data_IF_307349967282
#
_entry.id   IF_307349967282
#
_cell.length_a   1.000
_cell.length_b   1.000
_cell.length_c   1.000
_cell.angle_alpha   90.00
_cell.angle_beta   90.00
_cell.angle_gamma   90.00
#
_symmetry.space_group_name_H-M   'P 1'
#
loop_
_entity.id
_entity.type
_entity.pdbx_description
1 polymer ?
#
# COMPACT_ATOMS: atom_id res chain seq x y z
N UNK A 1 12.35 -43.58 11.41
CA UNK A 1 12.98 -42.13 11.40
C UNK A 1 11.91 -41.58 13.03
N UNK A 2 12.91 -42.73 14.26
CA UNK A 2 12.18 -41.64 15.06
C UNK A 2 12.35 -40.47 16.04
N UNK A 3 13.05 -40.05 15.76
CA UNK A 3 13.94 -38.70 16.05
C UNK A 3 12.39 -37.75 15.40
N UNK A 4 12.52 -37.63 13.96
CA UNK A 4 11.44 -37.41 13.15
C UNK A 4 10.09 -37.28 13.42
N UNK A 5 9.49 -38.26 13.81
CA UNK A 5 8.29 -38.59 14.61
C UNK A 5 7.99 -37.68 15.96
N UNK A 6 9.32 -37.92 17.00
CA UNK A 6 9.19 -37.50 18.11
C UNK A 6 8.99 -35.72 17.93
N UNK A 7 9.92 -35.32 16.80
CA UNK A 7 10.04 -33.72 16.48
C UNK A 7 8.07 -33.13 16.44
N UNK A 8 7.93 -34.05 15.54
CA UNK A 8 6.37 -34.35 15.06
C UNK A 8 5.53 -33.99 16.53
N UNK A 9 5.32 -35.19 17.15
CA UNK A 9 4.26 -35.46 18.25
C UNK A 9 5.03 -33.99 19.54
N UNK A 10 5.92 -33.50 19.85
CA UNK A 10 7.08 -32.55 20.09
C UNK A 10 6.08 -31.01 19.85
N UNK A 11 6.16 -31.39 18.97
CA UNK A 11 5.48 -29.87 18.17
C UNK A 11 3.79 -29.84 18.40
N UNK A 12 2.86 -30.70 18.18
CA UNK A 12 1.65 -31.10 18.07
C UNK A 12 1.30 -30.98 19.76
N UNK A 13 2.21 -31.63 20.68
CA UNK A 13 1.66 -31.55 21.91
C UNK A 13 1.69 -30.05 22.40
N UNK A 14 3.05 -29.12 21.96
CA UNK A 14 3.22 -27.76 22.36
C UNK A 14 2.22 -27.18 22.06
N UNK A 15 1.88 -27.11 20.57
CA UNK A 15 0.37 -26.68 20.01
C UNK A 15 -1.15 -26.91 20.85
N UNK A 16 -1.27 -27.77 21.54
CA UNK A 16 -2.18 -28.46 22.23
C UNK A 16 -2.33 -27.85 23.97
N UNK A 17 -1.01 -27.92 24.38
CA UNK A 17 -0.29 -27.20 25.54
C UNK A 17 -1.07 -25.74 25.55
N UNK A 18 -0.52 -25.48 24.82
CA UNK A 18 -0.78 -23.63 24.46
C UNK A 18 -2.32 -22.94 24.20
N UNK A 19 -3.06 -23.85 24.27
CA UNK A 19 -4.37 -23.86 23.98
C UNK A 19 -4.72 -23.37 22.35
N UNK A 20 -3.98 -23.39 20.89
CA UNK A 20 -4.45 -23.51 19.88
C UNK A 20 -5.07 -24.83 19.20
N UNK A 21 -5.99 -24.64 18.44
CA UNK A 21 -6.39 -25.43 18.19
C UNK A 21 -5.86 -26.56 17.00
N UNK A 22 -5.53 -27.40 16.48
CA UNK A 22 -4.67 -28.11 15.57
C UNK A 22 -5.29 -27.74 13.89
N UNK A 23 -5.03 -27.13 12.83
CA UNK A 23 -5.03 -26.32 11.59
C UNK A 23 -5.38 -28.38 10.75
N UNK A 24 -6.22 -28.20 10.03
CA UNK A 24 -6.99 -29.08 9.77
C UNK A 24 -7.77 -28.74 8.29
N UNK A 25 -8.21 -29.79 7.86
CA UNK A 25 -9.00 -29.49 6.62
C UNK A 25 -11.00 -29.17 6.96
N UNK A 26 -10.83 -29.42 8.18
CA UNK A 26 -12.19 -28.71 8.72
C UNK A 26 -11.81 -27.78 9.69
N UNK A 27 -11.05 -26.96 9.73
CA UNK A 27 -10.24 -25.99 11.15
C UNK A 27 -9.49 -24.72 10.51
N UNK A 28 -9.89 -24.20 10.42
CA UNK A 28 -8.70 -22.79 10.15
C UNK A 28 -8.34 -22.61 10.82
N UNK A 29 -6.77 -22.06 11.31
CA UNK A 29 -6.73 -21.11 12.48
C UNK A 29 -5.96 -19.71 11.29
N UNK A 30 -6.23 -18.63 12.13
CA UNK A 30 -5.84 -17.21 11.63
C UNK A 30 -5.42 -16.34 12.84
N UNK A 31 -3.21 -16.36 12.81
CA UNK A 31 -2.84 -16.42 13.65
C UNK A 31 -2.24 -14.99 13.63
N UNK A 32 -1.70 -14.07 14.32
CA UNK A 32 -1.09 -12.89 13.93
C UNK A 32 0.06 -12.68 15.30
N UNK A 33 1.21 -12.26 14.92
CA UNK A 33 2.44 -11.28 16.09
C UNK A 33 1.72 -10.82 15.92
N UNK A 34 1.99 -9.75 17.28
CA UNK A 34 1.52 -8.88 17.93
C UNK A 34 2.18 -7.46 16.99
N UNK A 35 2.06 -6.63 17.90
CA UNK A 35 2.14 -5.25 17.53
C UNK A 35 3.36 -4.79 16.65
N UNK A 36 4.00 -5.25 16.76
CA UNK A 36 5.60 -5.24 16.11
C UNK A 36 5.83 -5.35 14.76
N UNK A 37 5.45 -6.86 14.36
CA UNK A 37 5.46 -7.53 13.30
C UNK A 37 4.61 -7.70 12.14
N UNK A 38 3.25 -7.37 12.05
CA UNK A 38 1.89 -7.38 11.44
C UNK A 38 2.21 -8.14 10.49
N UNK A 39 2.77 -9.53 10.95
CA UNK A 39 2.29 -11.10 10.06
C UNK A 39 1.10 -11.73 10.58
N UNK A 40 0.23 -11.78 9.18
CA UNK A 40 -0.89 -12.35 9.58
C UNK A 40 -0.47 -13.84 8.97
N UNK A 41 -0.55 -15.15 9.74
CA UNK A 41 -0.75 -16.74 9.25
C UNK A 41 -2.51 -17.11 9.22
N UNK A 42 -2.73 -17.77 7.84
CA UNK A 42 -3.51 -18.58 7.46
C UNK A 42 -3.10 -19.81 7.70
N UNK A 43 -3.20 -21.00 8.71
CA UNK A 43 -2.62 -22.28 8.83
C UNK A 43 -4.30 -23.05 7.89
N UNK A 44 -3.52 -23.39 6.72
CA UNK A 44 -4.97 -23.92 5.77
C UNK A 44 -4.31 -25.46 5.48
N UNK A 45 -4.80 -26.54 5.42
CA UNK A 45 -4.33 -27.64 4.36
C UNK A 45 -5.50 -28.05 3.41
N UNK A 46 -5.36 -27.25 2.37
CA UNK A 46 -6.01 -27.10 0.86
C UNK A 46 -4.94 -27.16 0.21
N UNK A 47 -3.88 -26.95 0.28
CA UNK A 47 -3.12 -27.56 -1.18
C UNK A 47 -2.43 -26.38 -1.80
N UNK A 48 -1.06 -26.66 -1.96
CA UNK A 48 -0.44 -24.57 -2.87
C UNK A 48 -1.55 -24.02 -3.53
N UNK A 49 -2.31 -24.82 -4.82
CA UNK A 49 -3.28 -24.09 -5.95
C UNK A 49 -3.96 -23.58 -5.50
N UNK A 50 -4.67 -23.81 -4.19
CA UNK A 50 -5.90 -23.04 -3.60
C UNK A 50 -5.20 -22.42 -2.90
N UNK A 51 -4.48 -23.00 -1.94
CA UNK A 51 -3.63 -21.29 -0.74
C UNK A 51 -3.24 -20.47 -1.89
N UNK A 52 -3.02 -20.63 -3.10
CA UNK A 52 -2.55 -19.63 -4.32
C UNK A 52 -3.47 -19.07 -4.31
N UNK A 53 -4.97 -19.08 -4.79
CA UNK A 53 -5.95 -18.34 -5.07
C UNK A 53 -6.03 -17.08 -3.44
N UNK A 54 -6.47 -18.06 -2.51
CA UNK A 54 -7.16 -17.27 -1.70
C UNK A 54 -5.83 -16.57 -1.06
N UNK A 55 -5.20 -16.97 -1.05
CA UNK A 55 -4.16 -16.08 -0.74
C UNK A 55 -3.92 -14.55 -1.55
N UNK A 56 -3.82 -14.73 -2.24
CA UNK A 56 -3.90 -14.07 -3.50
C UNK A 56 -5.21 -12.48 -3.68
N UNK A 57 -6.06 -13.53 -3.38
CA UNK A 57 -7.79 -12.87 -3.37
C UNK A 57 -7.58 -11.89 -1.91
N UNK A 58 -7.35 -12.52 -1.27
CA UNK A 58 -7.29 -11.82 0.20
C UNK A 58 -6.25 -10.81 0.45
N UNK A 59 -4.96 -10.80 0.04
CA UNK A 59 -3.98 -10.21 -0.56
C UNK A 59 -4.32 -8.51 -1.29
N UNK A 60 -4.93 -8.96 -1.90
CA UNK A 60 -6.10 -7.92 -3.25
C UNK A 60 -6.86 -7.14 -2.25
N UNK A 61 -7.52 -7.75 -1.55
CA UNK A 61 -8.45 -7.27 -0.74
C UNK A 61 -8.15 -6.27 0.55
N UNK A 62 -7.46 -6.72 1.25
CA UNK A 62 -6.16 -6.14 2.12
C UNK A 62 -6.11 -4.71 1.78
N UNK A 63 -4.93 -5.12 0.39
CA UNK A 63 -4.20 -4.22 0.15
C UNK A 63 -5.06 -2.62 -0.86
N UNK A 64 -6.48 -3.09 -0.90
CA UNK A 64 -7.34 -2.26 -1.54
C UNK A 64 -7.62 -1.51 -0.55
N UNK A 65 -8.51 -2.22 0.84
CA UNK A 65 -8.75 -1.76 1.91
C UNK A 65 -7.84 -0.54 2.76
N UNK A 66 -6.20 -0.65 2.67
CA UNK A 66 -5.28 -0.16 3.39
C UNK A 66 -4.39 0.83 2.44
N UNK A 67 -4.46 0.46 1.25
CA UNK A 67 -3.47 1.64 0.74
C UNK A 67 -2.11 0.49 0.94
N UNK A 68 -1.89 -0.26 1.08
CA UNK A 68 -0.55 -1.11 1.27
C UNK A 68 0.15 -2.07 0.66
N UNK A 69 1.07 -2.18 0.00
CA UNK A 69 1.47 -3.54 -0.27
C UNK A 69 1.85 -4.80 0.58
N UNK A 70 1.38 -6.21 0.20
CA UNK A 70 0.96 -7.12 1.11
C UNK A 70 2.03 -7.83 0.21
N UNK A 71 2.90 -8.52 1.11
CA UNK A 71 3.55 -9.35 1.06
C UNK A 71 3.18 -10.86 0.71
N UNK A 72 3.06 -12.08 -0.01
CA UNK A 72 2.58 -12.94 0.08
C UNK A 72 3.41 -14.44 0.54
N UNK A 73 3.93 -15.23 1.14
CA UNK A 73 4.10 -16.33 1.39
C UNK A 73 3.10 -17.78 1.53
N UNK A 74 3.05 -18.48 0.25
CA UNK A 74 2.18 -19.92 -0.08
C UNK A 74 3.09 -20.68 0.13
N UNK A 75 2.61 -21.60 1.08
CA UNK A 75 3.11 -22.86 1.20
C UNK A 75 1.98 -24.35 1.00
N UNK A 76 1.59 -25.86 0.76
CA UNK A 76 0.56 -26.39 0.87
C UNK A 76 -0.18 -26.38 2.05
N UNK A 77 -0.02 -26.01 2.78
CA UNK A 77 -0.28 -25.95 4.58
C UNK A 77 -0.80 -24.08 5.05
N UNK A 78 -0.33 -23.64 4.66
CA UNK A 78 -0.06 -22.04 5.82
C UNK A 78 -0.29 -21.06 4.40
N UNK A 79 -1.07 -19.93 4.19
CA UNK A 79 -0.38 -18.52 3.44
C UNK A 79 -0.39 -17.50 4.70
N UNK A 80 1.06 -16.78 4.92
CA UNK A 80 1.60 -15.73 5.32
C UNK A 80 1.43 -14.13 4.35
N UNK A 81 1.27 -13.45 5.20
CA UNK A 81 0.42 -12.10 4.61
C UNK A 81 1.18 -11.25 5.52
N UNK A 82 1.74 -9.87 4.63
CA UNK A 82 2.55 -8.86 5.80
C UNK A 82 2.74 -8.08 4.82
N UNK A 83 2.32 -7.08 5.59
CA UNK A 83 1.97 -6.68 7.35
C UNK A 83 0.32 -7.12 6.65
N UNK A 84 -0.14 -7.74 7.77
CA UNK A 84 -1.87 -7.91 7.85
C UNK A 84 -1.69 -8.57 9.51
N UNK A 85 -2.90 -8.05 10.23
CA UNK A 85 -3.31 -9.19 11.49
C UNK A 85 -4.41 -9.39 11.18
N UNK A 86 -4.91 -10.54 12.25
CA UNK A 86 -5.40 -11.88 12.69
C UNK A 86 -6.98 -11.37 11.83
N UNK A 87 -7.64 -10.27 12.58
CA UNK A 87 -8.67 -9.81 12.90
C UNK A 87 -8.87 -9.16 10.62
N UNK A 88 -7.82 -8.38 10.74
CA UNK A 88 -7.84 -7.53 9.01
C UNK A 88 -8.14 -9.11 8.22
N UNK A 89 -7.64 -10.34 8.46
CA UNK A 89 -7.52 -11.12 7.49
C UNK A 89 -8.77 -11.54 7.57
N UNK A 90 -9.43 -12.10 8.96
CA UNK A 90 -10.75 -12.54 9.54
C UNK A 90 -11.93 -11.88 8.36
N UNK A 91 -11.98 -10.21 8.84
CA UNK A 91 -12.83 -9.53 8.06
C UNK A 91 -12.70 -9.24 6.75
N UNK A 92 -11.58 -9.93 6.12
CA UNK A 92 -11.61 -9.88 4.48
C UNK A 92 -12.48 -11.15 4.23
N UNK A 93 -12.19 -12.30 4.58
CA UNK A 93 -12.30 -13.27 4.90
C UNK A 93 -14.18 -13.91 4.73
N UNK A 94 -14.80 -13.25 6.22
CA UNK A 94 -15.99 -13.21 6.40
C UNK A 94 -16.29 -12.48 5.08
N UNK A 95 -15.98 -11.32 4.26
CA UNK A 95 -16.98 -10.04 3.16
C UNK A 95 -16.78 -11.05 2.27
N UNK A 96 -15.92 -12.22 1.50
CA UNK A 96 -15.63 -12.96 0.84
C UNK A 96 -16.91 -13.53 0.04
N UNK A 97 -17.46 -12.87 -1.12
CA UNK A 97 -18.49 -13.87 -1.93
C UNK A 97 -17.48 -14.95 -2.77
N UNK A 98 -18.16 -16.44 -2.49
CA UNK A 98 -17.72 -17.22 -3.69
C UNK A 98 -17.80 -16.77 -4.71
N UNK A 99 -19.10 -16.25 -5.75
CA UNK A 99 -19.03 -15.32 -6.87
C UNK A 99 -18.27 -14.85 -7.15
N UNK A 100 -17.62 -13.85 -6.70
CA UNK A 100 -16.39 -12.96 -6.97
C UNK A 100 -15.40 -13.30 -7.27
N UNK A 101 -14.74 -15.00 -6.28
CA UNK A 101 -13.63 -15.52 -6.09
C UNK A 101 -12.92 -14.96 -7.51
N UNK A 102 -13.68 -15.54 -9.19
CA UNK A 102 -12.99 -15.56 -10.14
C UNK A 102 -12.52 -14.21 -10.47
N UNK A 103 -12.99 -13.39 -10.13
CA UNK A 103 -12.83 -11.86 -10.72
C UNK A 103 -11.78 -10.99 -9.77
N UNK A 104 -11.60 -11.62 -8.61
CA UNK A 104 -10.43 -11.48 -7.46
C UNK A 104 -9.47 -12.00 -8.16
N UNK A 105 -9.20 -13.03 -8.00
CA UNK A 105 -8.30 -13.73 -8.65
C UNK A 105 -7.86 -13.54 -10.14
N UNK A 106 -8.45 -13.52 -10.97
CA UNK A 106 -7.95 -12.15 -12.50
C UNK A 106 -7.30 -11.25 -12.06
N UNK A 107 -8.12 -10.21 -11.09
CA UNK A 107 -7.86 -8.96 -10.69
C UNK A 107 -6.53 -9.17 -10.15
N UNK A 108 -6.25 -10.45 -9.22
CA UNK A 108 -4.77 -9.79 -8.20
C UNK A 108 -3.68 -10.05 -9.26
N UNK A 109 -4.00 -10.56 -10.32
CA UNK A 109 -2.76 -11.26 -11.54
C UNK A 109 -2.54 -10.24 -12.56
N UNK A 110 -2.99 -9.11 -12.82
CA UNK A 110 -3.13 -8.04 -13.28
C UNK A 110 -1.42 -7.40 -13.19
N UNK A 111 -0.76 -7.35 -12.03
CA UNK A 111 0.00 -6.65 -11.37
C UNK A 111 1.09 -7.68 -11.13
N UNK A 112 1.18 -9.02 -11.64
CA UNK A 112 2.15 -9.69 -11.21
C UNK A 112 3.60 -9.97 -12.36
N UNK A 113 4.32 -10.52 -12.11
CA UNK A 113 5.21 -10.89 -13.13
C UNK A 113 4.78 -11.93 -14.26
N UNK A 114 4.00 -13.28 -13.01
CA UNK A 114 3.26 -14.16 -13.43
C UNK A 114 2.53 -13.88 -14.74
N UNK A 115 1.72 -13.03 -14.80
CA UNK A 115 0.69 -12.65 -15.44
C UNK A 115 1.74 -12.33 -16.59
N UNK A 116 2.64 -11.61 -16.37
CA UNK A 116 3.32 -10.61 -17.94
C UNK A 116 4.06 -11.57 -18.19
N UNK A 117 4.68 -12.62 -17.55
CA UNK A 117 5.88 -13.48 -18.45
C UNK A 117 4.45 -15.02 -19.01
N UNK A 118 3.65 -14.67 -18.85
CA UNK A 118 2.53 -15.87 -19.66
C UNK A 118 2.20 -14.97 -20.78
N UNK A 119 1.46 -13.70 -20.52
CA UNK A 119 1.37 -12.96 -21.65
C UNK A 119 2.16 -13.07 -22.76
N UNK A 120 3.69 -13.09 -22.38
CA UNK A 120 4.17 -12.86 -23.73
C UNK A 120 4.67 -14.36 -24.26
N UNK A 121 5.08 -15.21 -23.41
CA UNK A 121 4.34 -16.94 -24.27
C UNK A 121 3.40 -17.06 -25.14
N UNK A 122 2.09 -16.72 -24.61
CA UNK A 122 0.74 -16.90 -25.30
C UNK A 122 1.33 -15.86 -26.50
N UNK A 123 1.46 -14.57 -26.46
CA UNK A 123 1.43 -13.86 -27.32
C UNK A 123 2.56 -14.37 -28.45
N UNK A 124 3.26 -14.89 -28.24
CA UNK A 124 4.43 -15.52 -28.99
C UNK A 124 3.64 -16.64 -29.74
N UNK A 125 3.14 -17.72 -29.15
CA UNK A 125 2.11 -18.61 -29.37
C UNK A 125 1.54 -18.28 -30.22
N UNK A 126 0.15 -17.30 -30.53
CA UNK A 126 -0.51 -16.88 -31.46
C UNK A 126 0.45 -16.00 -32.24
N UNK A 127 1.86 -15.92 -32.14
CA UNK A 127 2.06 -15.33 -33.61
C UNK A 127 2.68 -14.07 -33.33
N UNK A 128 1.65 -12.63 -32.54
CA UNK A 128 1.28 -11.58 -32.15
C UNK A 128 3.02 -11.42 -31.41
N UNK A 129 3.62 -11.57 -30.99
CA UNK A 129 5.20 -11.46 -30.72
C UNK A 129 6.14 -12.30 -31.43
N UNK A 130 7.18 -11.46 -32.18
CA UNK A 130 8.50 -12.51 -32.37
C UNK A 130 9.37 -13.42 -31.58
N UNK A 131 9.47 -14.11 -31.82
CA UNK A 131 10.73 -14.65 -30.59
C UNK A 131 12.13 -13.90 -30.01
N UNK A 132 12.37 -13.11 -31.62
CA UNK A 132 13.60 -12.44 -31.74
C UNK A 132 13.64 -11.09 -30.72
N UNK A 133 12.50 -10.61 -30.41
CA UNK A 133 11.67 -9.55 -29.86
C UNK A 133 12.27 -9.13 -28.41
N UNK A 134 13.22 -7.68 -28.35
CA UNK A 134 14.08 -7.83 -27.12
C UNK A 134 13.01 -6.79 -26.12
N UNK A 135 12.57 -7.90 -25.29
CA UNK A 135 11.62 -7.52 -24.02
C UNK A 135 11.55 -6.11 -23.30
N UNK A 136 12.82 -6.14 -22.97
CA UNK A 136 13.89 -4.60 -22.38
C UNK A 136 13.13 -3.36 -22.85
N UNK A 137 12.98 -3.35 -23.83
CA UNK A 137 12.16 -2.22 -24.06
C UNK A 137 11.16 -1.90 -24.52
N UNK A 138 10.31 -3.00 -24.01
CA UNK A 138 8.99 -2.90 -23.49
C UNK A 138 8.33 -2.85 -21.76
N UNK A 139 7.05 -2.07 -22.25
CA UNK A 139 6.77 -1.88 -21.04
C UNK A 139 5.69 -3.20 -21.08
N UNK A 140 5.95 -4.03 -20.57
CA UNK A 140 5.48 -5.51 -20.01
C UNK A 140 3.80 -4.85 -19.35
N UNK A 141 3.55 -3.85 -18.26
CA UNK A 141 2.31 -3.88 -17.82
C UNK A 141 1.24 -3.10 -18.87
N UNK A 142 2.21 -2.02 -19.96
CA UNK A 142 1.31 -1.61 -20.91
C UNK A 142 0.49 -2.48 -21.82
N UNK A 143 1.70 -3.30 -21.82
CA UNK A 143 1.07 -4.69 -22.85
C UNK A 143 0.18 -5.40 -22.52
N UNK A 144 0.35 -6.22 -21.26
CA UNK A 144 -1.12 -6.73 -20.33
C UNK A 144 -2.21 -5.87 -21.04
N UNK A 145 -2.10 -4.69 -20.04
CA UNK A 145 -3.59 -3.89 -20.33
C UNK A 145 -4.11 -3.96 -21.80
N UNK A 146 -3.15 -3.82 -22.47
CA UNK A 146 -3.55 -2.91 -24.33
C UNK A 146 -4.31 -4.52 -24.53
N UNK A 147 -4.20 -5.69 -24.33
CA UNK A 147 -4.08 -7.42 -24.64
C UNK A 147 -5.51 -7.54 -24.05
N UNK A 148 -6.08 -6.97 -22.41
CA UNK A 148 -6.82 -7.31 -21.57
C UNK A 148 -8.22 -7.99 -22.24
N UNK A 149 -8.97 -7.66 -23.18
CA UNK A 149 -10.00 -8.16 -24.20
C UNK A 149 -9.71 -9.22 -25.13
N UNK A 150 -8.49 -9.77 -25.29
CA UNK A 150 -7.98 -10.70 -26.32
C UNK A 150 -8.07 -12.26 -25.70
N UNK A 151 -8.05 -13.09 -27.20
CA UNK A 151 -7.86 -14.27 -27.10
C UNK A 151 -6.58 -14.73 -26.61
N UNK A 152 -5.13 -14.05 -26.62
CA UNK A 152 -4.15 -14.00 -25.98
C UNK A 152 -4.25 -14.10 -24.19
N UNK A 153 -4.44 -12.97 -24.08
CA UNK A 153 -4.95 -12.75 -22.61
C UNK A 153 -5.78 -13.65 -21.65
N UNK A 154 -6.47 -14.23 -22.06
CA UNK A 154 -7.78 -14.98 -22.19
C UNK A 154 -7.60 -15.95 -21.64
N UNK A 155 -6.29 -16.75 -22.97
CA UNK A 155 -5.76 -18.25 -22.14
C UNK A 155 -4.36 -17.95 -21.59
N UNK A 156 -3.91 -16.75 -21.62
CA UNK A 156 -2.66 -16.71 -20.39
C UNK A 156 -3.36 -16.85 -19.00
N UNK A 157 -4.32 -16.47 -19.03
CA UNK A 157 -5.36 -16.17 -17.21
C UNK A 157 -5.81 -17.73 -17.29
N UNK A 158 -6.15 -18.34 -18.36
CA UNK A 158 -6.69 -19.82 -18.03
C UNK A 158 -5.67 -20.54 -18.00
N UNK A 159 -3.97 -20.64 -18.65
CA UNK A 159 -3.15 -21.68 -18.21
C UNK A 159 -3.16 -21.31 -16.98
N UNK A 160 -2.98 -19.95 -16.06
CA UNK A 160 -2.56 -19.97 -15.00
C UNK A 160 -3.45 -20.21 -13.78
N UNK A 161 -4.95 -20.68 -14.25
CA UNK A 161 -5.42 -21.03 -13.32
C UNK A 161 -5.22 -22.53 -13.31
N UNK A 162 -5.20 -22.94 -13.88
CA UNK A 162 -5.37 -24.74 -14.45
C UNK A 162 -3.69 -25.36 -14.24
N UNK A 163 -2.84 -24.42 -14.20
CA UNK A 163 -1.67 -25.08 -13.79
C UNK A 163 -0.80 -24.56 -12.60
N UNK A 164 -1.41 -23.34 -11.83
CA UNK A 164 -1.12 -22.29 -10.34
C UNK A 164 -2.01 -22.35 -9.53
N UNK A 165 -3.42 -22.07 -10.37
CA UNK A 165 -4.52 -21.53 -9.29
C UNK A 165 -5.72 -22.50 -9.28
N UNK A 166 -5.82 -22.85 -8.66
CA UNK A 166 -7.28 -23.79 -8.00
C UNK A 166 -8.23 -22.50 -7.73
N UNK A 167 -9.55 -22.21 -9.27
CA UNK A 167 -10.58 -20.94 -8.56
C UNK A 167 -11.55 -21.51 -8.07
N UNK A 168 -12.05 -22.47 -8.88
CA UNK A 168 -13.16 -23.12 -8.23
C UNK A 168 -13.50 -23.59 -7.13
N UNK A 169 -12.33 -24.54 -6.57
CA UNK A 169 -11.97 -25.45 -5.20
C UNK A 169 -12.14 -24.23 -4.19
N UNK A 170 -11.40 -23.40 -4.22
CA UNK A 170 -11.06 -22.10 -3.62
C UNK A 170 -12.51 -21.72 -3.15
N UNK A 171 -13.36 -21.10 -4.43
CA UNK A 171 -14.63 -20.47 -4.25
C UNK A 171 -15.71 -21.64 -3.74
N UNK A 172 -15.75 -22.71 -3.78
CA UNK A 172 -16.56 -23.51 -2.82
C UNK A 172 -16.13 -23.60 -1.80
N UNK A 173 -15.00 -23.97 -1.38
CA UNK A 173 -13.89 -23.69 0.25
C UNK A 173 -14.57 -22.63 0.93
N UNK A 174 -14.66 -21.16 0.40
CA UNK A 174 -15.05 -20.11 0.56
C UNK A 174 -16.65 -20.21 1.02
N UNK A 175 -17.62 -20.42 0.67
CA UNK A 175 -18.88 -21.08 0.63
C UNK A 175 -19.22 -21.99 2.14
N UNK A 176 -18.09 -22.63 2.52
CA UNK A 176 -17.82 -23.65 3.51
C UNK A 176 -17.18 -22.37 5.03
N UNK A 177 -16.79 -22.09 4.58
CA UNK A 177 -16.60 -21.14 5.91
C UNK A 177 -17.77 -20.50 6.86
N UNK A 178 -17.85 -20.73 8.16
CA UNK A 178 -18.52 -20.49 9.25
C UNK A 178 -19.90 -21.30 8.77
N UNK A 179 -19.75 -22.52 8.24
CA UNK A 179 -20.54 -23.70 7.94
C UNK A 179 -20.37 -24.97 8.78
N UNK A 180 -19.55 -25.67 7.48
CA UNK A 180 -18.76 -27.12 7.98
C UNK A 180 -17.40 -27.08 8.02
N UNK A 181 -16.77 -25.50 7.71
CA UNK A 181 -15.13 -25.43 7.69
C UNK A 181 -15.41 -24.00 9.38
N UNK A 182 -14.43 -24.60 10.20
CA UNK A 182 -14.60 -23.61 11.60
C UNK A 182 -13.13 -23.21 11.58
N UNK A 183 -13.30 -21.55 11.34
CA UNK A 183 -12.63 -20.65 11.69
C UNK A 183 -12.01 -20.03 13.06
N UNK A 184 -11.02 -20.70 13.50
CA UNK A 184 -10.52 -19.84 14.64
C UNK A 184 -9.29 -18.50 14.55
N UNK A 185 -9.37 -17.60 15.25
CA UNK A 185 -8.35 -16.73 15.23
C UNK A 185 -7.51 -16.55 16.81
N UNK A 186 -6.64 -16.01 16.27
CA UNK A 186 -5.61 -15.84 17.80
C UNK A 186 -4.66 -14.70 17.62
N UNK A 187 -4.40 -13.69 18.59
CA UNK A 187 -3.59 -12.96 18.54
C UNK A 187 -2.03 -13.03 18.60
N UNK A 188 -1.64 -14.35 18.83
CA UNK A 188 -0.59 -15.18 18.83
C UNK A 188 0.25 -15.51 17.81
N UNK A 189 1.16 -15.91 17.90
CA UNK A 189 1.96 -17.11 16.68
C UNK A 189 1.45 -18.31 17.49
N UNK A 190 1.25 -19.48 17.07
CA UNK A 190 1.26 -20.90 17.10
C UNK A 190 2.28 -21.43 16.84
N UNK A 191 2.96 -22.70 17.72
CA UNK A 191 4.45 -23.68 17.33
C UNK A 191 4.31 -24.32 15.99
N UNK A 192 2.97 -24.56 15.23
CA UNK A 192 2.86 -24.72 14.11
C UNK A 192 3.06 -23.79 12.90
N UNK A 193 2.65 -22.59 13.39
CA UNK A 193 2.52 -21.04 12.20
C UNK A 193 3.97 -21.02 12.83
N UNK A 194 4.90 -20.90 13.61
CA UNK A 194 5.93 -20.60 13.43
C UNK A 194 7.12 -21.51 12.68
N UNK A 195 6.66 -22.68 12.93
CA UNK A 195 7.98 -23.87 12.20
C UNK A 195 7.95 -23.93 10.08
N UNK A 196 7.46 -22.72 10.10
CA UNK A 196 8.27 -22.07 8.40
C UNK A 196 8.92 -22.09 8.13
N UNK A 197 9.52 -22.59 7.55
CA UNK A 197 10.91 -22.27 6.99
C UNK A 197 10.60 -20.81 6.22
N UNK A 198 11.41 -20.05 6.13
CA UNK A 198 11.84 -18.92 5.06
C UNK A 198 11.75 -18.96 3.82
N UNK A 199 10.71 -18.51 2.93
CA UNK A 199 10.42 -18.88 1.66
C UNK A 199 10.32 -17.39 1.09
N UNK A 200 11.08 -17.74 -0.04
CA UNK A 200 11.08 -16.23 -1.31
C UNK A 200 9.69 -15.51 -1.34
N UNK A 201 9.57 -14.34 -0.84
CA UNK A 201 8.49 -13.17 -0.78
C UNK A 201 7.85 -13.03 -2.43
N UNK A 202 6.79 -13.03 -3.22
CA UNK A 202 5.79 -12.80 -3.99
C UNK A 202 5.00 -11.44 -3.42
N UNK A 203 5.71 -10.77 -3.76
CA UNK A 203 5.13 -9.11 -3.53
C UNK A 203 4.57 -8.68 -4.34
N UNK A 204 2.60 -8.88 -3.87
CA UNK A 204 2.15 -8.15 -4.60
C UNK A 204 1.74 -6.73 -4.33
N UNK A 205 2.46 -6.02 -5.31
CA UNK A 205 2.45 -4.64 -5.45
C UNK A 205 1.40 -3.99 -6.01
N UNK A 206 0.38 -2.85 -5.39
CA UNK A 206 -0.46 -2.56 -5.77
C UNK A 206 0.25 -0.92 -6.56
N UNK A 207 -0.44 -0.55 -7.02
CA UNK A 207 -0.07 0.24 -8.15
C UNK A 207 0.82 2.12 -7.86
N UNK A 208 0.93 1.94 -6.67
CA UNK A 208 1.79 2.54 -5.53
C UNK A 208 1.49 2.30 -4.28
N UNK A 209 3.12 2.60 -3.15
CA UNK A 209 2.71 1.92 -1.83
C UNK A 209 2.75 3.60 -1.34
N UNK A 210 1.42 4.55 -0.97
CA UNK A 210 0.95 5.60 -0.99
C UNK A 210 1.16 5.84 0.51
N UNK A 211 1.36 4.98 1.28
CA UNK A 211 1.64 5.23 2.67
C UNK A 211 2.83 5.77 2.52
N UNK A 212 4.05 4.52 2.29
CA UNK A 212 5.14 4.55 2.52
C UNK A 212 5.80 6.17 1.84
N UNK A 213 5.20 6.26 0.81
CA UNK A 213 5.37 7.68 0.00
C UNK A 213 5.21 9.22 0.50
N UNK A 214 4.24 8.66 1.34
CA UNK A 214 3.57 10.12 2.14
C UNK A 214 3.97 9.82 3.39
N UNK A 215 4.74 9.30 4.65
CA UNK A 215 6.14 9.16 5.18
C UNK A 215 7.15 9.88 4.45
N UNK A 216 7.62 9.74 3.42
CA UNK A 216 8.55 10.51 3.02
C UNK A 216 8.48 11.54 2.90
N UNK A 217 7.80 11.80 2.08
CA UNK A 217 6.94 13.12 1.65
C UNK A 217 6.95 13.93 2.51
N UNK A 218 6.22 13.90 4.24
CA UNK A 218 6.24 14.25 5.42
C UNK A 218 7.42 14.81 5.90
N UNK A 219 8.08 13.72 6.23
CA UNK A 219 9.97 14.04 6.90
C UNK A 219 10.94 15.00 5.91
N UNK A 220 10.11 15.37 4.20
CA UNK A 220 11.03 16.14 3.57
C UNK A 220 10.33 17.31 3.83
N UNK A 221 8.97 17.21 3.84
CA UNK A 221 8.81 18.62 4.03
C UNK A 221 8.57 19.58 5.70
N UNK A 222 8.72 18.99 6.83
CA UNK A 222 9.22 19.04 7.75
C UNK A 222 10.76 19.64 8.15
N UNK A 223 11.60 19.18 7.60
CA UNK A 223 12.94 19.88 7.26
C UNK A 223 13.50 20.86 6.28
N UNK A 224 12.16 21.13 5.57
CA UNK A 224 12.57 22.19 4.87
C UNK A 224 12.93 23.64 5.57
N UNK A 225 13.32 24.22 5.28
CA UNK A 225 13.50 25.49 5.53
C UNK A 225 12.74 26.85 5.23
N UNK A 226 11.80 27.50 6.16
CA UNK A 226 11.11 28.33 5.64
C UNK A 226 11.53 29.76 6.15
N UNK A 227 10.81 30.78 5.42
CA UNK A 227 11.59 31.71 5.83
C UNK A 227 10.08 32.57 6.02
N UNK A 228 10.61 33.19 7.59
CA UNK A 228 9.35 34.05 8.19
C UNK A 228 9.66 35.37 8.19
N UNK A 229 8.66 36.38 7.44
CA UNK A 229 9.04 37.62 7.27
C UNK A 229 7.12 38.66 7.97
N UNK A 230 7.45 39.27 8.82
CA UNK A 230 6.94 39.83 9.82
C UNK A 230 6.24 41.53 8.56
N UNK A 231 5.01 41.24 8.18
CA UNK A 231 4.92 42.63 7.82
C UNK A 231 4.68 43.95 8.49
N UNK A 232 4.48 43.49 9.92
CA UNK A 232 4.37 44.79 10.80
C UNK A 232 5.67 45.34 11.24
N UNK A 233 6.86 44.56 11.59
CA UNK A 233 8.17 44.99 12.22
C UNK A 233 9.05 45.12 11.47
N UNK A 234 9.11 44.39 10.19
CA UNK A 234 10.08 44.07 9.12
C UNK A 234 10.53 42.52 9.74
N UNK A 235 10.51 41.69 10.73
CA UNK A 235 11.48 41.08 11.65
C UNK A 235 11.29 39.71 10.44
N UNK A 236 12.82 39.30 10.21
CA UNK A 236 13.11 38.30 9.04
C UNK A 236 13.71 36.75 10.10
N UNK A 237 13.11 35.92 9.67
CA UNK A 237 13.61 34.78 10.10
C UNK A 237 13.23 33.77 9.02
N UNK A 238 14.78 32.63 9.68
CA UNK A 238 14.94 31.37 8.81
C UNK A 238 14.70 30.16 9.64
N UNK A 239 13.83 29.55 9.44
CA UNK A 239 13.61 28.20 10.58
C UNK A 239 13.22 26.92 9.80
N UNK A 240 13.71 25.80 10.25
CA UNK A 240 12.91 24.81 9.28
C UNK A 240 11.34 24.16 10.59
N UNK A 241 10.78 23.64 9.14
CA UNK A 241 9.64 23.62 9.61
C UNK A 241 8.80 22.93 10.78
N UNK A 242 9.97 21.71 11.33
CA UNK A 242 9.64 21.15 12.64
C UNK A 242 9.99 21.77 13.53
N UNK A 243 10.39 22.93 13.58
CA UNK A 243 10.97 23.82 14.73
C UNK A 243 9.53 24.90 15.23
N UNK A 244 8.68 24.68 14.66
CA UNK A 244 7.49 25.98 14.53
C UNK A 244 6.78 25.63 15.65
N UNK A 245 6.57 26.30 16.36
CA UNK A 245 5.63 26.37 17.50
C UNK A 245 4.49 27.60 17.35
N UNK A 246 4.70 28.33 17.43
CA UNK A 246 3.78 29.61 17.60
C UNK A 246 3.73 30.49 16.14
N UNK A 247 2.93 30.80 15.34
CA UNK A 247 2.71 31.69 14.28
C UNK A 247 2.85 33.12 14.71
N UNK A 248 3.42 33.35 15.59
CA UNK A 248 3.34 35.09 15.91
C UNK A 248 4.91 35.48 16.16
N UNK A 249 5.07 36.70 15.52
CA UNK A 249 6.51 37.52 15.41
C UNK A 249 6.83 37.57 17.34
N UNK A 250 7.83 37.40 17.10
CA UNK A 250 8.38 37.38 18.50
C UNK A 250 8.87 39.05 18.92
N UNK A 251 9.13 39.69 17.72
CA UNK A 251 9.34 41.51 18.05
C UNK A 251 8.77 42.11 18.41
N UNK A 252 6.99 41.73 17.81
CA UNK A 252 5.99 42.95 18.07
C UNK A 252 4.46 41.98 18.31
N UNK A 253 4.58 40.39 18.03
CA UNK A 253 3.59 39.43 18.54
C UNK A 253 2.36 39.90 17.23
N UNK A 254 2.76 40.59 16.28
CA UNK A 254 2.02 40.13 15.22
C UNK A 254 1.32 39.41 14.50
N UNK A 255 0.37 38.57 14.25
CA UNK A 255 0.22 37.36 13.72
C UNK A 255 0.55 37.35 11.87
N UNK A 256 0.76 38.66 11.41
CA UNK A 256 0.73 39.03 10.29
C UNK A 256 2.11 38.62 9.28
N UNK A 257 2.22 37.49 9.52
CA UNK A 257 3.61 36.75 9.29
C UNK A 257 3.35 36.05 7.89
N UNK A 258 3.72 36.36 6.77
CA UNK A 258 4.72 36.07 5.24
C UNK A 258 5.60 34.39 5.70
N UNK A 259 4.95 33.93 4.93
CA UNK A 259 5.91 32.34 4.92
C UNK A 259 6.23 31.64 3.55
N UNK A 260 7.61 31.75 2.78
CA UNK A 260 7.73 31.37 1.82
C UNK A 260 9.09 29.91 1.91
N UNK A 261 9.24 29.23 0.92
CA UNK A 261 10.92 28.14 1.13
C UNK A 261 11.78 29.67 1.04
N UNK A 262 12.88 29.05 1.73
CA UNK A 262 13.96 29.88 1.53
C UNK A 262 14.84 29.75 0.32
N UNK A 263 14.59 28.87 -0.92
CA UNK A 263 15.00 29.44 -2.13
C UNK A 263 14.62 30.58 -2.73
N UNK A 264 13.23 30.85 -2.05
CA UNK A 264 12.72 32.41 -2.82
C UNK A 264 13.55 33.52 -1.86
N UNK A 265 13.78 34.84 -2.85
CA UNK A 265 14.27 35.80 -2.22
C UNK A 265 13.13 36.43 -1.95
N UNK A 266 13.53 37.57 -0.79
CA UNK A 266 12.01 38.84 -0.05
C UNK A 266 11.70 39.80 -1.50
N UNK A 267 12.92 39.88 -1.97
CA UNK A 267 13.01 40.86 -3.11
C UNK A 267 12.25 40.99 -4.32
N UNK A 268 11.96 39.54 -4.61
CA UNK A 268 11.32 38.90 -5.56
C UNK A 268 9.80 38.66 -5.40
N UNK A 269 9.75 39.11 -4.30
CA UNK A 269 8.00 38.78 -4.26
C UNK A 269 7.01 39.66 -3.70
N UNK A 270 6.14 40.20 -4.56
CA UNK A 270 5.05 41.42 -4.99
C UNK A 270 4.51 41.39 -3.68
N UNK A 271 4.41 42.64 -2.89
CA UNK A 271 4.28 43.48 -1.41
C UNK A 271 3.00 42.35 -1.60
N UNK A 272 2.02 42.55 -2.82
CA UNK A 272 0.50 42.07 -2.81
C UNK A 272 0.41 40.76 -2.07
N UNK A 273 1.15 39.80 -2.83
CA UNK A 273 1.52 38.62 -2.76
C UNK A 273 2.06 38.27 -1.32
N UNK A 274 2.51 39.45 -0.72
CA UNK A 274 2.93 39.29 0.71
C UNK A 274 2.06 38.57 2.14
N UNK A 275 1.10 39.76 1.33
CA UNK A 275 -0.18 40.17 2.27
C UNK A 275 -1.03 38.53 1.98
N UNK A 276 -1.30 38.37 1.13
CA UNK A 276 -2.02 36.69 0.38
C UNK A 276 -2.19 36.09 1.64
N UNK A 277 -0.32 36.14 1.47
CA UNK A 277 0.56 34.49 1.88
C UNK A 277 -0.01 35.00 3.51
N UNK A 278 0.10 35.65 4.09
CA UNK A 278 0.21 36.43 5.91
C UNK A 278 -0.92 36.30 6.06
N UNK A 279 -1.96 36.47 5.23
CA UNK A 279 -3.69 36.25 5.51
C UNK A 279 -3.89 34.75 5.48
N UNK A 280 -3.61 33.70 4.73
CA UNK A 280 -3.26 32.40 4.53
C UNK A 280 -3.11 31.65 6.02
N UNK A 281 -1.56 32.00 5.93
CA UNK A 281 -0.81 31.94 7.45
C UNK A 281 -1.79 32.24 8.84
N UNK A 282 -2.20 33.14 8.68
CA UNK A 282 -2.92 33.69 9.49
C UNK A 282 -4.58 32.70 9.64
N UNK A 283 -5.48 32.77 8.67
CA UNK A 283 -6.46 31.79 9.04
C UNK A 283 -6.10 30.03 8.64
N UNK A 284 -4.94 29.70 8.07
CA UNK A 284 -4.98 28.00 8.65
C UNK A 284 -3.66 27.72 8.70
N UNK A 285 -2.85 28.84 9.78
CA UNK A 285 -1.99 28.07 10.84
C UNK A 285 -1.14 27.29 10.16
N UNK A 286 -0.56 26.41 10.83
CA UNK A 286 0.82 25.24 10.18
C UNK A 286 0.31 25.14 8.91
N UNK A 287 -0.22 24.69 8.78
CA UNK A 287 -1.20 23.88 7.10
C UNK A 287 -0.56 24.61 6.00
N UNK A 288 -0.84 26.31 6.20
CA UNK A 288 -0.54 27.27 5.17
C UNK A 288 0.76 27.37 5.08
N UNK A 289 1.69 27.17 6.04
CA UNK A 289 3.12 26.83 6.24
C UNK A 289 3.56 25.75 5.34
N UNK A 290 3.40 24.82 5.41
CA UNK A 290 3.35 23.07 4.62
C UNK A 290 2.97 23.61 3.35
N UNK A 291 1.92 24.41 3.06
CA UNK A 291 1.20 24.13 1.71
C UNK A 291 2.38 25.25 1.08
N UNK A 292 3.09 26.52 1.03
CA UNK A 292 3.64 27.19 0.67
C UNK A 292 5.14 26.87 0.68
N UNK A 293 5.64 26.01 1.60
CA UNK A 293 7.31 25.11 1.33
C UNK A 293 7.13 23.99 0.26
N UNK A 294 5.93 23.77 -0.29
CA UNK A 294 5.64 22.13 -0.66
C UNK A 294 5.81 23.01 -2.36
N UNK A 295 6.89 22.30 -3.19
CA UNK A 295 7.21 22.49 -4.23
C UNK A 295 6.22 22.92 -5.98
N UNK A 296 6.42 24.57 -6.33
CA UNK A 296 5.38 24.27 -7.29
C UNK A 296 4.16 24.50 -6.60
N UNK A 297 4.23 25.34 -5.36
CA UNK A 297 2.98 25.85 -4.98
C UNK A 297 2.88 27.37 -3.98
N UNK A 298 2.52 28.26 -5.43
CA UNK A 298 1.84 29.31 -4.85
C UNK A 298 1.12 29.92 -4.09
N UNK A 299 0.61 31.28 -3.34
CA UNK A 299 -0.20 31.84 -2.82
C UNK A 299 -1.66 31.37 -3.50
N UNK A 300 -1.83 31.00 -4.59
CA UNK A 300 -3.24 30.67 -5.46
C UNK A 300 -3.28 29.37 -5.45
N UNK A 301 -2.13 28.90 -5.73
CA UNK A 301 -2.54 27.69 -5.85
C UNK A 301 -2.83 26.72 -3.96
N UNK A 302 -1.96 27.29 -2.94
CA UNK A 302 -1.92 26.70 -1.40
C UNK A 302 -3.20 27.18 -0.71
N UNK A 303 -3.84 28.84 -1.65
CA UNK A 303 -5.39 29.04 -1.11
C UNK A 303 -6.63 27.77 -1.65
N UNK A 304 -5.92 27.38 -2.92
CA UNK A 304 -7.10 26.56 -3.33
C UNK A 304 -6.92 25.19 -2.47
N UNK A 305 -5.64 24.55 -2.49
CA UNK A 305 -5.49 23.48 -1.51
C UNK A 305 -6.05 24.07 0.05
N UNK A 306 -5.81 24.84 0.74
CA UNK A 306 -6.57 25.15 2.23
C UNK A 306 -7.98 25.18 1.82
N UNK A 307 -8.95 25.78 0.98
CA UNK A 307 -9.98 26.13 1.28
C UNK A 307 -11.02 24.84 1.05
N UNK A 308 -10.23 23.65 0.74
CA UNK A 308 -10.77 22.26 0.64
C UNK A 308 -10.84 21.53 2.13
N UNK A 309 -12.27 20.99 2.62
CA UNK A 309 -11.86 20.11 3.60
C UNK A 309 -11.36 18.92 3.47
N UNK A 310 -10.61 18.35 4.78
CA UNK A 310 -9.94 17.63 4.58
C UNK A 310 -10.98 16.48 5.50
N UNK A 311 -11.16 15.34 5.57
CA UNK A 311 -11.25 14.17 7.17
C UNK A 311 -9.94 13.78 7.82
N UNK A 312 -8.94 13.53 7.34
CA UNK A 312 -7.67 13.90 8.09
C UNK A 312 -6.43 14.30 7.32
N UNK A 313 -5.33 14.66 8.04
CA UNK A 313 -4.26 15.19 7.43
C UNK A 313 -3.37 14.36 6.18
N UNK A 314 -3.69 13.20 6.05
CA UNK A 314 -3.21 12.15 4.64
C UNK A 314 -3.45 12.80 3.83
N UNK A 315 -5.09 12.82 3.74
CA UNK A 315 -5.53 13.14 2.20
C UNK A 315 -4.86 14.71 2.05
N UNK A 316 -4.93 15.70 2.98
CA UNK A 316 -4.17 16.99 3.05
C UNK A 316 -2.88 16.54 2.26
N UNK A 317 -1.77 16.01 2.63
CA UNK A 317 -0.45 15.59 2.59
C UNK A 317 -0.62 14.76 1.04
N UNK A 318 -1.47 14.18 0.95
CA UNK A 318 -1.73 13.56 -0.71
C UNK A 318 -2.46 14.83 -1.47
N UNK A 319 -2.92 16.00 -1.58
CA UNK A 319 -2.96 16.87 -2.45
C UNK A 319 -1.76 17.42 -2.51
N UNK A 320 -1.21 17.99 -0.96
CA UNK A 320 0.36 18.55 -1.32
C UNK A 320 1.05 17.76 -2.86
N UNK A 321 1.26 17.00 -2.09
CA UNK A 321 1.85 15.88 -3.36
C UNK A 321 1.45 16.09 -4.86
N UNK A 322 -0.01 15.65 -5.21
CA UNK A 322 -0.69 16.31 -6.34
C UNK A 322 -0.19 17.16 -7.06
N UNK A 323 -0.09 18.58 -5.84
CA UNK A 323 0.17 19.65 -5.85
C UNK A 323 1.85 19.63 -6.92
N UNK A 324 2.51 19.06 -6.27
CA UNK A 324 3.60 19.26 -6.97
C UNK A 324 4.53 18.54 -7.92
N UNK A 325 3.59 17.22 -7.66
CA UNK A 325 3.68 16.37 -9.17
C UNK A 325 2.96 17.03 -10.80
N UNK A 326 1.89 17.93 -10.31
CA UNK A 326 1.22 18.32 -11.22
C UNK A 326 2.12 19.54 -11.60
N UNK A 327 3.43 20.44 -10.91
CA UNK A 327 4.07 21.50 -11.12
C UNK A 327 5.13 20.83 -12.22
N UNK A 328 5.91 19.75 -11.60
CA UNK A 328 6.99 19.13 -11.87
C UNK A 328 6.56 18.38 -13.40
N UNK A 329 5.30 18.05 -13.72
CA UNK A 329 4.99 17.58 -15.24
C UNK A 329 4.45 19.23 -16.05
N UNK A 330 4.32 19.88 -15.82
CA UNK A 330 3.91 21.45 -16.59
C UNK A 330 5.22 22.21 -16.60
N UNK A 331 6.32 21.93 -16.07
CA UNK A 331 6.85 22.48 -15.60
C UNK A 331 8.28 22.81 -17.07
N UNK A 332 8.23 21.92 -18.12
CA UNK A 332 8.74 22.25 -19.17
C UNK A 332 7.96 23.07 -19.98
N UNK A 333 6.86 23.41 -19.77
CA UNK A 333 6.32 23.83 -20.88
C UNK A 333 5.77 25.51 -20.40
N UNK A 334 6.50 26.12 -19.11
CA UNK A 334 7.11 27.14 -18.40
C UNK A 334 8.14 28.19 -18.11
N UNK A 335 8.99 27.57 -18.28
CA UNK A 335 10.77 27.23 -18.85
C UNK A 335 10.59 27.98 -20.20
#
# INVERSE_FOLDING_TARGET
NVEATKTVVDLISEQMEKGFEIPSDKVITVESSGSSDNVAIINCCFGHRVNETMGRVVALLLSARKGRNIGIEIDPYRIKLTPASSKEVLEVIKSLRPEAVPELAERALLDTKLLQWKIIHSARKFGYLSKDLDLSRINLRKLVIKLKDTPIYREAVREIFVEKMDVEKASELISQFGKSIKIKVYDSLSPIGLASREHAFDLLMPGKPVEALLRIFRQRLEKEVTVFHCLNCKYTVKTPIRLIGDLRCPRCHSGLIACFNARRKLEEIPKKELHRIANLVLSHGKKAVLAMNTHGVGAENAARILSKYYENDDKFYLELMEAERRYIRTRGFWD
#
